data_IF_807567290843
#
_entry.id   IF_807567290843
#
_cell.length_a   1.000
_cell.length_b   1.000
_cell.length_c   1.000
_cell.angle_alpha   90.00
_cell.angle_beta   90.00
_cell.angle_gamma   90.00
#
_symmetry.space_group_name_H-M   'P 1'
#
loop_
_entity.id
_entity.type
_entity.pdbx_description
1 polymer ?
#
# COMPACT_ATOMS: atom_id res chain seq x y z
N UNK A 1 -40.48 39.51 -50.92
CA UNK A 1 -39.60 39.19 -49.49
C UNK A 1 -39.20 37.55 -50.14
N UNK A 2 -37.71 38.16 -50.02
CA UNK A 2 -36.92 37.10 -51.17
C UNK A 2 -36.15 36.26 -49.73
N UNK A 3 -36.77 34.66 -50.17
CA UNK A 3 -36.00 34.02 -49.11
C UNK A 3 -34.42 33.64 -49.54
N UNK A 4 -33.36 34.05 -48.83
CA UNK A 4 -32.32 33.78 -49.26
C UNK A 4 -31.67 32.15 -49.06
N UNK A 5 -31.03 31.54 -49.78
CA UNK A 5 -30.95 30.24 -50.07
C UNK A 5 -29.18 30.50 -49.20
N UNK A 6 -29.04 30.50 -47.81
CA UNK A 6 -27.79 29.73 -47.19
C UNK A 6 -27.49 28.43 -47.54
N UNK A 7 -25.79 28.58 -48.17
CA UNK A 7 -25.81 27.21 -48.58
C UNK A 7 -24.96 26.56 -47.40
N UNK A 8 -25.30 25.34 -47.07
CA UNK A 8 -24.80 24.44 -46.38
C UNK A 8 -23.71 24.33 -45.50
N UNK A 9 -23.37 24.35 -44.15
CA UNK A 9 -22.01 24.77 -43.76
C UNK A 9 -20.91 23.71 -44.15
N UNK A 10 -19.63 24.03 -44.32
CA UNK A 10 -18.53 22.89 -44.75
C UNK A 10 -18.52 21.92 -43.72
N UNK A 11 -18.28 20.86 -44.28
CA UNK A 11 -18.08 19.36 -44.10
C UNK A 11 -17.29 19.91 -42.65
N UNK A 12 -16.82 19.39 -41.62
CA UNK A 12 -15.57 18.87 -40.96
C UNK A 12 -14.84 17.84 -41.70
N UNK A 13 -13.31 18.75 -41.91
CA UNK A 13 -12.36 17.62 -42.55
C UNK A 13 -12.27 16.55 -41.65
N UNK A 14 -12.75 15.26 -42.11
CA UNK A 14 -12.47 14.02 -41.94
C UNK A 14 -10.93 13.58 -41.58
N UNK A 15 -9.93 14.45 -42.77
CA UNK A 15 -8.72 14.42 -42.22
C UNK A 15 -8.62 14.56 -40.90
N UNK A 16 -8.96 15.45 -39.61
CA UNK A 16 -8.17 15.91 -38.45
C UNK A 16 -8.60 14.64 -37.53
N UNK A 17 -9.73 13.84 -37.33
CA UNK A 17 -10.15 12.98 -36.70
C UNK A 17 -9.12 11.61 -36.95
N UNK A 18 -7.81 11.64 -37.98
CA UNK A 18 -7.63 10.76 -38.52
C UNK A 18 -5.61 10.12 -38.16
N UNK A 19 -5.32 11.65 -37.84
CA UNK A 19 -3.94 11.41 -37.68
C UNK A 19 -3.33 11.01 -35.91
N UNK A 20 -3.95 9.64 -35.68
CA UNK A 20 -3.32 9.36 -34.65
C UNK A 20 -2.29 8.38 -35.19
N UNK A 21 -1.04 8.80 -34.70
CA UNK A 21 -0.01 7.77 -35.18
C UNK A 21 0.38 6.44 -34.79
N UNK A 22 1.08 5.60 -35.73
CA UNK A 22 1.47 4.04 -34.94
C UNK A 22 2.20 3.64 -33.92
N UNK A 23 2.79 5.02 -33.24
CA UNK A 23 2.90 4.97 -32.09
C UNK A 23 2.53 5.47 -30.66
N UNK A 24 1.61 5.33 -30.68
CA UNK A 24 0.49 6.27 -29.74
C UNK A 24 0.24 5.13 -29.21
N UNK A 25 0.41 4.96 -27.87
CA UNK A 25 -0.36 3.91 -26.90
C UNK A 25 -0.87 4.82 -25.76
N UNK A 26 -2.26 4.15 -25.28
CA UNK A 26 -3.40 4.34 -23.98
C UNK A 26 -3.04 3.30 -23.17
N UNK A 27 -3.14 3.53 -21.75
CA UNK A 27 -2.89 3.09 -20.66
C UNK A 27 -4.06 3.27 -19.68
N UNK A 28 -4.30 2.26 -19.02
CA UNK A 28 -5.10 2.15 -18.18
C UNK A 28 -4.81 2.22 -16.25
N UNK A 29 -4.95 4.02 -15.96
CA UNK A 29 -4.75 3.74 -14.72
C UNK A 29 -6.01 4.41 -13.93
N UNK A 30 -6.54 3.83 -12.59
CA UNK A 30 -7.55 4.13 -11.57
C UNK A 30 -8.72 4.08 -12.40
N UNK A 31 -8.69 2.88 -13.26
CA UNK A 31 -10.03 2.86 -14.18
C UNK A 31 -10.56 4.02 -14.95
N UNK A 32 -9.19 5.06 -15.22
CA UNK A 32 -9.30 5.87 -15.99
C UNK A 32 -8.27 5.75 -17.78
N UNK A 33 -8.63 5.47 -18.88
CA UNK A 33 -7.76 5.78 -19.71
C UNK A 33 -6.97 7.26 -20.46
N UNK A 34 -5.98 6.91 -19.95
CA UNK A 34 -5.20 8.05 -20.26
C UNK A 34 -4.35 7.90 -21.54
N UNK A 35 -3.89 8.45 -22.53
CA UNK A 35 -3.15 9.03 -23.43
C UNK A 35 -3.99 9.68 -24.57
N UNK A 36 -3.58 10.39 -25.73
CA UNK A 36 -2.50 9.20 -26.19
C UNK A 36 -0.90 9.62 -25.64
N UNK A 37 0.02 8.54 -25.60
CA UNK A 37 1.45 8.69 -25.35
C UNK A 37 2.32 7.70 -26.03
N UNK A 38 3.93 8.13 -25.78
CA UNK A 38 4.95 7.45 -26.71
C UNK A 38 5.18 5.87 -25.92
N UNK A 39 5.86 4.97 -26.26
CA UNK A 39 6.47 3.89 -25.43
C UNK A 39 7.43 4.46 -24.33
N UNK A 40 8.24 5.22 -24.96
CA UNK A 40 9.13 5.98 -23.95
C UNK A 40 8.57 6.37 -23.11
N UNK A 41 7.70 6.94 -22.88
CA UNK A 41 6.38 7.30 -21.98
C UNK A 41 6.00 6.60 -20.83
N UNK A 42 5.92 4.97 -21.46
CA UNK A 42 5.24 4.22 -20.66
C UNK A 42 6.37 3.62 -20.35
N UNK A 43 7.88 3.47 -20.82
CA UNK A 43 9.02 3.16 -19.90
C UNK A 43 8.83 4.10 -18.90
N UNK A 44 9.47 5.51 -18.93
CA UNK A 44 9.54 6.17 -17.97
C UNK A 44 8.45 6.09 -16.45
N UNK A 45 7.24 5.77 -16.97
CA UNK A 45 6.18 5.49 -16.06
C UNK A 45 6.40 4.18 -15.55
N UNK A 46 6.50 3.09 -15.99
CA UNK A 46 7.15 1.78 -15.19
C UNK A 46 8.77 2.20 -14.90
N UNK A 47 9.74 2.62 -15.07
CA UNK A 47 10.80 2.64 -14.19
C UNK A 47 10.34 3.72 -12.72
N UNK A 48 8.98 4.90 -13.10
CA UNK A 48 9.05 5.03 -11.81
C UNK A 48 7.63 4.65 -11.11
N UNK A 49 7.86 3.37 -11.08
CA UNK A 49 6.51 2.53 -10.36
C UNK A 49 5.32 3.31 -10.55
N UNK A 50 4.99 4.34 -11.39
CA UNK A 50 3.52 4.79 -11.44
C UNK A 50 2.56 3.75 -12.59
N UNK A 51 3.29 2.81 -12.91
CA UNK A 51 2.31 2.12 -13.20
C UNK A 51 2.78 0.53 -13.20
N UNK A 52 2.33 -0.83 -12.99
CA UNK A 52 2.81 -1.80 -12.61
C UNK A 52 2.59 -2.83 -14.18
N UNK A 53 3.34 -3.83 -14.42
CA UNK A 53 3.82 -4.85 -15.07
C UNK A 53 2.76 -5.35 -16.21
N UNK A 54 1.26 -5.49 -15.21
CA UNK A 54 0.09 -5.50 -15.46
C UNK A 54 -1.02 -4.76 -15.79
N UNK A 55 -0.72 -3.48 -15.90
CA UNK A 55 -1.35 -2.32 -16.46
C UNK A 55 -1.79 -2.77 -17.62
N UNK A 56 -2.86 -2.51 -18.18
CA UNK A 56 -3.74 -2.58 -19.28
C UNK A 56 -2.95 -1.42 -19.94
N UNK A 57 -2.69 -1.97 -21.66
CA UNK A 57 -2.48 -0.57 -22.29
C UNK A 57 -3.06 -1.35 -23.75
N UNK A 58 -2.93 -0.38 -24.21
CA UNK A 58 -3.57 -0.37 -25.91
C UNK A 58 -3.03 0.47 -26.81
N UNK A 59 -2.70 0.20 -28.33
CA UNK A 59 -2.68 1.08 -29.04
C UNK A 59 -3.66 0.42 -30.56
N UNK A 60 -3.55 1.57 -31.06
CA UNK A 60 -4.64 1.53 -32.81
C UNK A 60 -3.86 0.28 -33.14
N UNK A 61 -4.58 -0.89 -33.88
CA UNK A 61 -4.31 -2.12 -34.71
C UNK A 61 -4.46 -3.49 -33.37
N UNK A 62 -4.28 -2.90 -32.13
CA UNK A 62 -4.72 -4.10 -31.07
C UNK A 62 -6.10 -4.60 -31.05
N UNK A 63 -6.88 -5.95 -31.06
CA UNK A 63 -8.36 -6.08 -30.66
C UNK A 63 -8.95 -5.22 -29.19
N UNK A 64 -8.24 -6.10 -28.82
CA UNK A 64 -8.40 -5.94 -26.92
C UNK A 64 -7.49 -5.20 -26.20
N UNK A 65 -7.71 -4.48 -25.24
CA UNK A 65 -6.25 -4.31 -23.80
C UNK A 65 -5.71 -5.43 -23.91
N UNK A 66 -4.25 -5.34 -23.45
CA UNK A 66 -3.51 -6.50 -22.97
C UNK A 66 -2.71 -5.91 -21.63
N UNK A 67 -2.60 -6.62 -21.04
CA UNK A 67 -1.52 -6.26 -19.67
C UNK A 67 0.11 -5.88 -20.39
N UNK A 68 0.74 -4.72 -19.93
CA UNK A 68 2.11 -4.62 -20.48
C UNK A 68 2.89 -5.69 -20.45
N UNK A 69 3.13 -6.45 -20.17
CA UNK A 69 3.99 -7.50 -19.90
C UNK A 69 3.28 -8.85 -21.17
N UNK A 70 2.45 -8.65 -21.51
CA UNK A 70 1.84 -9.50 -23.07
C UNK A 70 1.43 -8.85 -24.20
N UNK A 71 2.16 -7.63 -24.27
CA UNK A 71 1.80 -6.69 -25.13
C UNK A 71 3.62 -6.50 -25.91
N UNK A 72 3.46 -5.35 -27.14
CA UNK A 72 4.61 -5.33 -27.98
C UNK A 72 5.60 -4.78 -26.71
N UNK A 73 5.50 -4.04 -26.26
CA UNK A 73 6.15 -3.36 -24.71
C UNK A 73 6.62 -4.25 -23.82
N UNK A 74 6.09 -5.36 -24.18
CA UNK A 74 6.60 -6.60 -23.15
C UNK A 74 8.51 -7.00 -23.25
N UNK A 75 8.87 -6.29 -23.80
CA UNK A 75 10.43 -6.05 -23.57
C UNK A 75 10.63 -5.26 -23.11
N UNK A 76 10.20 -4.27 -23.01
CA UNK A 76 10.50 -2.84 -21.73
C UNK A 76 10.13 -3.80 -20.15
N UNK A 77 9.74 -4.75 -20.16
CA UNK A 77 9.37 -5.89 -18.51
C UNK A 77 10.35 -6.69 -18.71
N UNK A 78 10.88 -7.92 -20.15
CA UNK A 78 11.60 -8.26 -19.73
C UNK A 78 13.09 -8.40 -19.41
N UNK A 79 13.52 -6.79 -19.24
CA UNK A 79 14.64 -6.26 -18.28
C UNK A 79 14.64 -6.76 -16.93
N UNK A 80 13.34 -6.79 -16.27
CA UNK A 80 13.13 -6.82 -14.95
C UNK A 80 13.22 -8.35 -14.25
N UNK A 81 14.11 -9.07 -13.98
CA UNK A 81 13.34 -10.27 -13.53
C UNK A 81 12.18 -11.31 -12.77
N UNK A 82 11.71 -12.23 -13.16
CA UNK A 82 10.79 -12.46 -12.82
C UNK A 82 10.06 -12.67 -11.38
N UNK A 83 9.57 -12.27 -10.67
CA UNK A 83 8.95 -12.04 -9.33
C UNK A 83 8.90 -13.24 -8.29
N UNK A 84 10.13 -13.35 -7.30
CA UNK A 84 10.30 -14.50 -6.32
C UNK A 84 9.04 -15.06 -6.05
N UNK A 85 9.27 -16.21 -5.92
CA UNK A 85 8.21 -16.65 -5.54
C UNK A 85 8.06 -16.52 -4.30
N UNK A 86 6.83 -16.69 -4.03
CA UNK A 86 6.23 -15.83 -2.69
C UNK A 86 6.34 -16.90 -1.30
N UNK A 87 6.86 -18.32 -1.56
CA UNK A 87 7.45 -19.44 -0.84
C UNK A 87 8.19 -18.75 -0.24
N UNK A 88 9.48 -18.57 -0.96
CA UNK A 88 10.63 -18.24 -0.63
C UNK A 88 10.49 -16.95 0.16
N UNK A 89 9.51 -15.85 0.45
CA UNK A 89 9.18 -14.83 1.50
C UNK A 89 9.32 -15.10 2.35
N UNK A 90 9.85 -15.46 3.77
CA UNK A 90 9.77 -15.03 4.99
C UNK A 90 9.03 -14.03 5.78
N UNK A 91 8.38 -14.51 6.68
CA UNK A 91 7.25 -14.10 7.50
C UNK A 91 7.13 -13.31 8.87
N UNK A 92 8.74 -13.39 9.07
CA UNK A 92 9.39 -12.75 10.34
C UNK A 92 8.93 -11.43 10.92
N UNK A 93 9.32 -10.10 10.17
CA UNK A 93 8.63 -9.61 9.90
C UNK A 93 6.98 -8.91 10.62
N UNK A 94 6.31 -9.85 9.93
CA UNK A 94 5.25 -9.86 9.83
C UNK A 94 4.47 -10.17 10.83
N UNK A 95 5.07 -11.50 11.08
CA UNK A 95 4.50 -12.03 12.77
C UNK A 95 4.79 -11.07 13.72
N UNK A 96 6.40 -10.57 13.94
CA UNK A 96 6.75 -9.31 14.58
C UNK A 96 5.59 -8.28 14.94
N UNK A 97 4.69 -7.52 13.84
CA UNK A 97 4.35 -6.45 13.77
C UNK A 97 2.97 -7.03 14.37
N UNK A 98 2.72 -8.29 14.00
CA UNK A 98 1.07 -8.94 14.40
C UNK A 98 1.53 -9.28 16.11
N UNK A 99 2.25 -9.41 16.34
CA UNK A 99 2.39 -9.60 18.02
C UNK A 99 2.74 -8.26 18.86
N UNK A 100 3.01 -7.28 17.84
CA UNK A 100 3.58 -6.35 18.45
C UNK A 100 2.39 -5.16 19.49
N UNK A 101 1.03 -5.34 19.35
CA UNK A 101 -0.07 -4.58 19.81
C UNK A 101 -0.54 -5.89 21.51
N UNK A 102 0.11 -6.80 21.54
CA UNK A 102 -0.05 -7.31 22.78
C UNK A 102 0.99 -7.41 23.85
N UNK A 103 2.52 -7.33 23.25
CA UNK A 103 3.44 -6.81 23.76
C UNK A 103 3.22 -5.37 24.28
N UNK A 104 3.08 -4.55 23.70
CA UNK A 104 2.47 -3.20 24.69
C UNK A 104 1.80 -3.26 25.39
N UNK A 105 0.47 -4.00 24.88
CA UNK A 105 -0.56 -3.77 25.87
C UNK A 105 -0.59 -4.50 27.01
N UNK A 106 0.73 -5.53 27.26
CA UNK A 106 1.06 -6.45 28.55
C UNK A 106 2.44 -5.18 28.94
N UNK A 107 2.88 -4.05 28.30
CA UNK A 107 4.05 -2.97 29.49
C UNK A 107 2.79 -2.12 29.95
N UNK A 108 1.94 -1.58 29.11
CA UNK A 108 1.25 0.03 29.66
C UNK A 108 0.06 -1.12 30.98
N UNK A 109 0.18 -2.31 30.97
CA UNK A 109 -0.92 -2.99 32.12
C UNK A 109 0.42 -2.94 33.04
N UNK A 110 1.64 -3.40 32.85
CA UNK A 110 2.25 -3.54 34.27
C UNK A 110 2.71 -1.93 34.79
N UNK A 111 2.56 -0.81 33.71
CA UNK A 111 3.15 -0.02 34.19
C UNK A 111 1.70 0.76 35.16
N UNK A 112 1.10 0.83 34.49
CA UNK A 112 -0.49 1.06 35.48
C UNK A 112 -0.98 0.37 36.90
N UNK A 113 -0.42 -1.16 36.90
CA UNK A 113 -0.37 -1.46 37.78
C UNK A 113 0.78 -1.28 39.05
N UNK A 114 1.78 -1.19 38.19
CA UNK A 114 2.87 -0.44 39.39
C UNK A 114 2.63 1.00 39.79
N UNK A 115 1.86 1.73 38.79
CA UNK A 115 1.71 3.36 39.16
C UNK A 115 0.86 2.88 40.38
N UNK A 116 -0.33 2.35 40.69
CA UNK A 116 -1.61 2.20 41.38
C UNK A 116 -1.10 1.81 42.45
N UNK A 117 -0.68 1.11 42.71
CA UNK A 117 0.33 0.09 43.72
C UNK A 117 1.24 0.85 44.56
N UNK A 118 2.23 2.34 43.43
CA UNK A 118 2.69 3.11 44.20
C UNK A 118 1.84 3.83 45.04
N UNK A 119 0.57 4.71 44.26
CA UNK A 119 -0.10 5.57 44.35
C UNK A 119 -0.94 5.37 45.63
N UNK A 120 -1.32 3.83 46.06
CA UNK A 120 -2.11 3.26 47.33
C UNK A 120 -0.80 3.61 48.33
N UNK A 121 0.30 2.85 48.48
CA UNK A 121 1.39 3.34 49.53
C UNK A 121 1.69 4.61 49.78
N UNK A 122 1.43 5.45 48.66
CA UNK A 122 1.79 6.99 48.90
C UNK A 122 0.81 7.77 49.76
N UNK A 123 -0.24 7.59 49.36
CA UNK A 123 -1.70 7.46 50.55
C UNK A 123 -1.55 7.38 51.73
N UNK A 124 -0.71 6.54 52.29
CA UNK A 124 -0.47 5.40 53.55
C UNK A 124 0.38 6.28 54.34
N UNK A 125 1.35 6.54 53.84
CA UNK A 125 2.40 7.47 54.32
C UNK A 125 2.65 8.87 53.68
N UNK A 126 2.07 9.46 53.25
CA UNK A 126 1.43 11.11 53.44
C UNK A 126 3.03 11.44 52.68
N UNK A 127 3.26 11.03 51.60
CA UNK A 127 4.19 11.38 50.40
C UNK A 127 3.82 11.58 49.02
N UNK A 128 3.97 13.03 48.57
CA UNK A 128 3.43 13.09 47.17
C UNK A 128 3.95 11.53 46.60
N UNK A 129 3.32 11.70 45.34
CA UNK A 129 3.44 10.55 44.84
C UNK A 129 3.40 11.31 42.92
N UNK A 130 4.18 10.95 42.01
CA UNK A 130 3.80 11.54 40.98
C UNK A 130 4.07 9.87 40.03
N UNK A 131 2.98 10.18 39.30
CA UNK A 131 2.99 8.62 38.76
C UNK A 131 3.95 8.67 37.56
N UNK A 132 4.29 7.09 37.21
CA UNK A 132 5.41 7.34 36.04
C UNK A 132 4.33 7.39 34.31
N UNK A 133 4.72 7.84 33.54
CA UNK A 133 4.39 7.91 32.29
C UNK A 133 4.44 6.80 31.42
N UNK A 134 3.31 6.17 30.98
CA UNK A 134 3.28 4.67 30.33
C UNK A 134 4.50 5.23 28.78
N UNK A 135 4.09 4.24 28.28
CA UNK A 135 5.41 4.49 26.95
C UNK A 135 4.87 5.30 26.04
N UNK A 136 5.72 6.60 25.29
CA UNK A 136 5.62 7.34 24.41
C UNK A 136 4.76 6.89 23.60
N UNK A 137 3.58 7.33 22.89
CA UNK A 137 3.00 7.02 21.55
C UNK A 137 4.17 6.97 20.83
N UNK A 138 4.96 7.75 20.46
CA UNK A 138 6.09 8.08 19.39
C UNK A 138 6.45 6.77 19.17
N UNK A 139 7.02 5.41 20.28
CA UNK A 139 7.85 4.77 20.21
C UNK A 139 7.36 3.22 19.27
N UNK A 140 5.73 3.01 20.24
CA UNK A 140 4.90 1.83 18.78
C UNK A 140 4.72 2.11 17.45
N UNK A 141 4.38 3.91 17.27
CA UNK A 141 4.57 4.44 15.74
C UNK A 141 6.12 4.15 14.80
N UNK A 142 6.88 4.44 15.93
CA UNK A 142 8.44 4.68 15.02
C UNK A 142 8.80 3.09 15.13
N UNK A 143 8.75 1.64 15.63
CA UNK A 143 9.03 0.30 15.40
C UNK A 143 7.91 -0.21 14.57
N UNK A 144 6.58 0.50 13.99
CA UNK A 144 5.61 -0.51 13.41
C UNK A 144 6.07 -0.11 11.99
N UNK A 145 6.59 1.57 11.88
CA UNK A 145 7.16 1.96 10.75
C UNK A 145 8.19 1.39 10.55
N UNK A 146 8.94 1.24 11.39
CA UNK A 146 10.45 0.83 11.13
C UNK A 146 9.95 -1.07 10.11
N UNK A 147 9.61 -1.56 10.85
CA UNK A 147 9.41 -2.81 10.75
C UNK A 147 8.49 -3.41 9.45
N UNK A 148 7.44 -2.35 8.85
CA UNK A 148 6.91 -2.32 7.80
C UNK A 148 7.71 -1.87 6.65
N UNK A 149 8.54 -1.23 7.48
CA UNK A 149 9.50 -0.68 5.66
C UNK A 149 10.58 -1.32 5.16
N UNK A 150 11.10 -2.52 6.79
CA UNK A 150 11.81 -3.24 6.10
C UNK A 150 11.55 -4.28 5.75
N UNK A 151 10.20 -4.70 6.08
CA UNK A 151 9.43 -5.93 5.21
C UNK A 151 8.89 -5.34 3.64
N UNK A 152 8.50 -3.84 3.56
CA UNK A 152 8.56 -3.31 2.01
C UNK A 152 9.74 -3.68 1.63
N UNK A 153 10.70 -3.25 1.68
CA UNK A 153 12.26 -3.33 1.30
C UNK A 153 12.13 -4.77 1.11
N UNK A 154 11.87 -6.48 1.48
CA UNK A 154 12.40 -7.19 0.99
C UNK A 154 11.54 -7.72 0.01
N UNK A 155 10.23 -7.13 0.27
CA UNK A 155 9.02 -7.25 -0.93
C UNK A 155 9.20 -6.21 -2.63
N UNK A 156 10.10 -5.39 -2.38
CA UNK A 156 10.48 -4.63 -3.44
C UNK A 156 11.35 -5.28 -3.84
N UNK A 157 12.79 -5.80 -3.16
CA UNK A 157 13.83 -6.79 -3.52
C UNK A 157 13.02 -8.03 -4.69
N UNK A 158 12.28 -8.69 -4.09
CA UNK A 158 11.24 -9.93 -4.89
C UNK A 158 10.40 -9.50 -5.48
N UNK A 159 10.49 -8.21 -6.41
CA UNK A 159 9.67 -7.78 -7.44
C UNK A 159 8.45 -7.51 -7.10
N UNK A 160 7.78 -7.67 -5.92
CA UNK A 160 6.42 -7.29 -5.71
C UNK A 160 6.15 -5.77 -5.00
N UNK A 161 6.79 -4.59 -5.27
CA UNK A 161 7.38 -3.77 -4.82
C UNK A 161 6.02 -2.24 -5.50
N UNK A 162 5.45 -1.51 -4.44
CA UNK A 162 5.40 0.02 -5.89
C UNK A 162 4.61 0.32 -4.48
N UNK A 163 4.75 1.65 -4.91
CA UNK A 163 4.75 3.42 -3.45
C UNK A 163 3.01 3.09 -2.95
N UNK A 164 2.19 2.56 -3.35
CA UNK A 164 0.87 2.58 -2.17
C UNK A 164 1.55 1.27 -1.10
N UNK A 165 2.41 0.23 -1.33
CA UNK A 165 3.02 -1.01 -0.17
C UNK A 165 3.53 -0.23 0.79
N UNK A 166 4.15 0.57 0.09
CA UNK A 166 5.42 1.59 1.18
C UNK A 166 4.53 2.44 2.31
N UNK A 167 3.62 3.16 1.59
CA UNK A 167 3.06 4.13 2.34
C UNK A 167 2.24 3.41 3.29
N UNK A 168 1.79 2.47 2.70
CA UNK A 168 0.81 1.34 3.70
C UNK A 168 1.31 0.85 5.06
N UNK A 169 2.54 0.00 4.51
CA UNK A 169 3.13 -0.11 5.47
C UNK A 169 3.68 0.58 6.87
N UNK A 170 3.72 1.92 6.54
CA UNK A 170 4.35 2.43 7.33
C UNK A 170 3.17 3.50 7.95
N UNK A 171 2.52 3.63 7.46
CA UNK A 171 0.94 4.37 8.47
C UNK A 171 -0.28 3.31 8.77
N UNK A 172 -0.64 1.94 8.23
CA UNK A 172 -1.53 1.70 8.27
C UNK A 172 -1.47 0.04 8.36
N UNK A 173 -0.74 -0.32 9.64
CA UNK A 173 -0.39 -1.56 9.45
C UNK A 173 -1.54 -2.82 9.40
N UNK A 174 -3.01 -2.79 10.00
CA UNK A 174 -3.39 -3.64 9.32
C UNK A 174 -3.80 -3.87 7.98
N UNK A 175 -3.96 -2.72 7.05
CA UNK A 175 -4.28 -2.56 5.99
C UNK A 175 -3.10 -3.29 5.74
N UNK A 176 -1.47 -2.22 5.50
CA UNK A 176 -0.77 -3.24 4.80
C UNK A 176 -0.89 -4.77 4.54
N UNK A 177 -0.67 -5.37 5.92
CA UNK A 177 -0.45 -6.60 6.02
C UNK A 177 -2.05 -7.61 5.26
N UNK A 178 -2.70 -7.11 5.13
CA UNK A 178 -3.98 -7.53 4.13
C UNK A 178 -3.41 -7.53 2.46
N UNK A 179 -2.75 -6.44 2.14
CA UNK A 179 -2.60 -6.04 0.68
C UNK A 179 -1.20 -7.06 0.87
N UNK A 180 -0.03 -7.32 1.18
CA UNK A 180 1.48 -8.05 1.35
C UNK A 180 0.20 -9.44 0.80
N UNK A 181 -0.93 -10.07 1.97
CA UNK A 181 -1.15 -11.27 1.90
C UNK A 181 -1.28 -11.32 0.64
N UNK A 182 -2.66 -10.50 0.37
CA UNK A 182 -3.04 -10.68 -0.77
C UNK A 182 -2.12 -10.25 -2.48
N UNK A 183 -1.06 -9.70 -2.86
CA UNK A 183 0.31 -9.81 -3.47
C UNK A 183 0.59 -10.83 -3.39
N UNK A 184 1.16 -11.45 -2.39
CA UNK A 184 1.84 -12.69 -2.20
C UNK A 184 0.67 -14.26 -2.71
N UNK A 185 -0.25 -13.91 -2.62
CA UNK A 185 -1.08 -14.69 -3.00
C UNK A 185 -1.21 -16.01 -1.32
N UNK A 186 -0.83 -15.38 -0.43
CA UNK A 186 -0.76 -16.06 0.62
C UNK A 186 -2.26 -15.78 1.83
N UNK A 187 -2.45 -16.48 2.16
CA UNK A 187 -3.42 -16.24 3.52
C UNK A 187 -3.27 -15.29 4.57
N UNK A 188 -3.75 -14.81 4.95
CA UNK A 188 -3.93 -13.03 5.80
C UNK A 188 -3.80 -13.77 7.51
N UNK A 189 -3.28 -14.97 8.02
CA UNK A 189 -3.37 -15.53 9.07
C UNK A 189 -2.56 -14.07 9.68
N UNK A 190 -1.85 -13.69 10.07
CA UNK A 190 -1.05 -12.52 10.58
C UNK A 190 -1.85 -11.23 10.93
N UNK A 191 -2.55 -10.91 9.96
CA UNK A 191 -3.26 -9.74 9.78
C UNK A 191 -4.27 -9.81 10.93
N UNK A 192 -5.08 -11.42 10.85
CA UNK A 192 -5.93 -12.04 11.63
C UNK A 192 -5.48 -11.66 12.99
N UNK A 193 -3.98 -12.30 13.35
CA UNK A 193 -3.49 -12.29 14.42
C UNK A 193 -3.04 -10.83 14.91
N UNK A 194 -2.85 -9.53 14.21
CA UNK A 194 -2.94 -8.42 14.37
C UNK A 194 -3.78 -7.97 15.19
N UNK A 195 -5.18 -8.27 14.76
CA UNK A 195 -6.34 -7.69 15.30
C UNK A 195 -6.49 -8.71 16.55
N UNK A 196 -6.03 -9.47 16.57
CA UNK A 196 -6.54 -10.73 17.82
C UNK A 196 -5.53 -10.14 19.02
N UNK A 197 -4.35 -9.92 18.43
CA UNK A 197 -3.31 -9.58 19.49
C UNK A 197 -3.75 -7.97 20.04
N UNK A 198 -4.33 -6.78 19.10
CA UNK A 198 -4.57 -5.48 19.82
C UNK A 198 -5.86 -5.69 20.63
N UNK A 199 -7.10 -6.59 20.36
CA UNK A 199 -7.88 -7.23 21.36
C UNK A 199 -7.28 -7.53 22.88
N UNK A 200 -6.55 -8.37 22.58
CA UNK A 200 -6.41 -9.15 23.61
C UNK A 200 -4.97 -8.22 24.56
N UNK A 201 -4.21 -7.32 23.73
CA UNK A 201 -3.52 -6.18 24.37
C UNK A 201 -4.35 -5.30 24.97
N UNK A 202 -5.66 -4.93 24.41
CA UNK A 202 -6.64 -4.11 25.21
C UNK A 202 -7.35 -4.32 26.45
N UNK A 203 -7.74 -5.41 26.63
CA UNK A 203 -8.60 -6.50 27.42
C UNK A 203 -6.95 -6.44 28.53
N UNK A 204 -6.26 -6.97 28.87
CA UNK A 204 -5.40 -7.15 29.30
C UNK A 204 -4.93 -5.41 30.13
N UNK A 205 -4.68 -4.45 29.59
CA UNK A 205 -5.15 -3.56 29.85
C UNK A 205 -6.06 -2.94 30.77
N UNK A 206 -7.15 -2.95 29.66
CA UNK A 206 -8.60 -2.78 30.69
C UNK A 206 -8.47 -3.41 32.08
N UNK A 207 -8.40 -4.57 31.97
CA UNK A 207 -8.44 -5.40 33.60
C UNK A 207 -7.70 -4.99 34.71
N UNK A 208 -6.72 -3.91 34.63
CA UNK A 208 -5.96 -3.54 35.57
C UNK A 208 -6.22 -1.85 35.68
N UNK A 209 -6.87 -1.35 34.81
CA UNK A 209 -7.90 -0.13 34.88
C UNK A 209 -8.87 0.02 35.40
N UNK A 210 -9.55 -1.01 35.91
CA UNK A 210 -11.29 -1.17 36.12
C UNK A 210 -11.06 -1.26 37.55
#
# INVERSE_FOLDING_TARGET
MTEDLSAPPPLPDLGAASQLGPNEWHYVVNGARRGPTTATTIKDLLNKKEIETDTQVWRKGMPEWKPLRESDLGELVASEPPAISSKHIGNGYVWTLALLPIVLGVIEALVSASNQDAAARSLALGIPYHASRGLPFQLPVVINGLLGWLDDRRLQQAGYGSRATRITAVLLTPVYLFLRAKRLKQRPYYAVAWILSLIVGFLIYASVES
#
